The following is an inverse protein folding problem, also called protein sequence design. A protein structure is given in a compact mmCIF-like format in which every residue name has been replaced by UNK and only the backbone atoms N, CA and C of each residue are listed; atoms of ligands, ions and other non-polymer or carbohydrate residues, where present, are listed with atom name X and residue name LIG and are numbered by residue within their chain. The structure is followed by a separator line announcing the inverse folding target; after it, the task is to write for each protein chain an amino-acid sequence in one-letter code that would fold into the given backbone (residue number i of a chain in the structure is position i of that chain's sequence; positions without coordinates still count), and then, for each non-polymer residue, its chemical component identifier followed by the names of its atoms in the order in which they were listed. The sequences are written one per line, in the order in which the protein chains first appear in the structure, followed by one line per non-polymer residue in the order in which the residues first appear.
data_IF_639323355306
#
_entry.id   IF_639323355306
#
_cell.length_a   1.000
_cell.length_b   1.000
_cell.length_c   1.000
_cell.angle_alpha   90.00
_cell.angle_beta   90.00
_cell.angle_gamma   90.00
#
_symmetry.space_group_name_H-M   'P 1'
#
loop_
_entity.id
_entity.type
_entity.pdbx_description
1 polymer ?
#
# COMPACT_ATOMS: atom_id res chain seq x y z
N UNK A 1 5.80 29.68 -13.48
CA UNK A 1 5.45 28.77 -12.24
C UNK A 1 4.75 27.58 -13.36
N UNK A 2 5.31 26.69 -13.79
CA UNK A 2 4.46 26.23 -14.80
C UNK A 2 3.45 24.95 -14.00
N UNK A 3 2.43 24.79 -14.58
CA UNK A 3 1.01 24.20 -14.06
C UNK A 3 1.43 23.01 -14.74
N UNK A 4 1.69 21.86 -13.78
CA UNK A 4 1.62 20.50 -14.68
C UNK A 4 0.63 20.19 -15.15
N UNK A 5 0.10 20.22 -16.06
CA UNK A 5 -1.39 19.38 -16.54
C UNK A 5 -0.97 18.22 -16.64
N UNK A 6 -0.90 17.50 -15.99
CA UNK A 6 -0.66 16.04 -16.02
C UNK A 6 -2.14 15.43 -15.86
N UNK A 7 -2.55 14.91 -16.74
CA UNK A 7 -3.56 14.55 -17.44
C UNK A 7 -3.87 13.09 -17.23
N UNK A 8 -3.55 12.61 -16.07
CA UNK A 8 -3.23 11.46 -15.55
C UNK A 8 -4.86 11.33 -15.22
N UNK A 9 -6.21 10.79 -15.45
CA UNK A 9 -7.42 10.61 -15.48
C UNK A 9 -7.50 9.98 -13.99
N UNK A 10 -6.65 9.04 -13.48
CA UNK A 10 -6.81 8.90 -12.33
C UNK A 10 -6.62 9.65 -11.34
N UNK A 11 -5.79 10.78 -11.12
CA UNK A 11 -5.27 12.24 -10.29
C UNK A 11 -6.60 12.52 -9.45
N UNK A 12 -6.71 12.79 -8.23
CA UNK A 12 -7.79 13.33 -7.65
C UNK A 12 -7.90 15.16 -8.67
N UNK A 13 -6.79 15.40 -8.51
CA UNK A 13 -7.04 16.70 -9.16
C UNK A 13 -7.61 17.34 -10.61
N UNK A 14 -8.04 15.81 -10.93
CA UNK A 14 -8.93 15.81 -12.72
C UNK A 14 -10.18 15.08 -12.21
N UNK A 15 -10.52 15.49 -11.18
CA UNK A 15 -12.05 14.48 -10.94
C UNK A 15 -12.95 15.74 -10.17
N UNK A 16 -14.29 15.31 -10.19
CA UNK A 16 -15.35 16.29 -9.46
C UNK A 16 -15.16 16.58 -8.52
N UNK A 17 -15.52 17.62 -7.64
CA UNK A 17 -15.54 17.66 -6.31
C UNK A 17 -15.91 16.96 -5.75
N UNK A 18 -17.46 16.07 -6.29
CA UNK A 18 -18.20 15.71 -5.53
C UNK A 18 -17.68 14.08 -5.00
N UNK A 19 -17.24 13.67 -5.87
CA UNK A 19 -16.79 12.41 -6.37
C UNK A 19 -15.72 12.14 -5.01
N UNK A 20 -14.60 13.33 -5.54
CA UNK A 20 -13.09 13.35 -4.49
C UNK A 20 -13.98 13.07 -2.76
N UNK A 21 -15.20 14.16 -2.57
CA UNK A 21 -15.96 13.78 -1.63
C UNK A 21 -16.32 13.21 -0.87
N UNK A 22 -16.78 12.03 -1.87
CA UNK A 22 -18.14 10.74 -1.68
C UNK A 22 -16.85 9.91 -1.24
N UNK A 23 -15.36 9.92 -2.05
CA UNK A 23 -14.44 8.93 -2.00
C UNK A 23 -13.76 9.39 -0.05
N UNK A 24 -13.24 10.29 -0.15
CA UNK A 24 -12.97 10.98 1.39
C UNK A 24 -13.99 10.52 2.44
N UNK A 25 -15.27 10.53 1.97
CA UNK A 25 -16.41 9.81 3.41
C UNK A 25 -15.98 8.81 3.39
N UNK A 26 -15.95 8.24 2.29
CA UNK A 26 -15.94 6.29 2.68
C UNK A 26 -14.99 6.07 3.20
N UNK A 27 -13.45 6.64 3.34
CA UNK A 27 -12.52 6.41 3.90
C UNK A 27 -12.49 6.73 5.13
N UNK A 28 -13.55 7.92 5.45
CA UNK A 28 -13.20 8.26 6.98
C UNK A 28 -14.83 7.67 7.43
N UNK A 29 -15.91 7.00 6.65
CA UNK A 29 -17.06 6.12 7.72
C UNK A 29 -15.71 4.86 8.02
N UNK A 30 -15.17 3.96 6.97
CA UNK A 30 -14.15 2.87 6.71
C UNK A 30 -13.83 2.88 8.13
N UNK A 31 -13.25 4.25 8.64
CA UNK A 31 -12.25 4.53 9.87
C UNK A 31 -13.57 4.29 11.01
N UNK A 32 -14.63 4.63 11.05
CA UNK A 32 -15.61 4.74 11.73
C UNK A 32 -16.47 3.40 13.12
N UNK A 33 -16.41 2.72 12.22
CA UNK A 33 -17.06 1.26 12.69
C UNK A 33 -16.06 0.41 13.30
N UNK A 34 -14.99 1.26 13.73
CA UNK A 34 -14.35 0.18 14.79
C UNK A 34 -13.00 -0.91 14.00
N UNK A 35 -11.87 0.23 13.85
CA UNK A 35 -10.82 0.05 13.05
C UNK A 35 -9.63 -1.11 13.66
N UNK A 36 -8.73 -1.36 13.67
CA UNK A 36 -8.18 -2.25 14.18
C UNK A 36 -7.32 -2.05 16.02
N UNK A 37 -7.46 -0.29 15.41
CA UNK A 37 -7.12 0.47 16.89
C UNK A 37 -8.28 0.40 17.75
N UNK A 38 -9.24 0.19 17.40
CA UNK A 38 -10.69 0.26 18.48
C UNK A 38 -10.96 -1.32 18.88
N UNK A 39 -10.18 -2.37 18.35
CA UNK A 39 -10.45 -3.87 19.00
C UNK A 39 -9.95 -3.84 19.80
N UNK A 40 -10.30 -5.08 21.39
CA UNK A 40 -9.82 -5.59 22.39
C UNK A 40 -8.05 -5.64 22.53
N UNK A 41 -7.17 -5.26 23.00
CA UNK A 41 -5.76 -5.60 22.83
C UNK A 41 -5.42 -6.78 22.56
N UNK A 42 -5.74 -7.70 23.59
CA UNK A 42 -5.42 -9.02 23.54
C UNK A 42 -5.51 -9.75 22.06
N UNK A 43 -6.70 -9.21 21.19
CA UNK A 43 -7.20 -9.70 19.93
C UNK A 43 -5.89 -8.68 18.88
N UNK A 44 -5.65 -7.39 19.42
CA UNK A 44 -4.96 -6.78 18.68
C UNK A 44 -3.84 -7.69 18.37
N UNK A 45 -3.14 -8.17 19.71
CA UNK A 45 -1.86 -8.69 19.73
C UNK A 45 -1.55 -9.80 18.93
N UNK A 46 -3.00 -11.05 19.00
CA UNK A 46 -2.95 -12.30 18.06
C UNK A 46 -3.09 -11.48 17.10
N UNK A 47 -3.66 -10.98 16.47
CA UNK A 47 -3.42 -10.79 14.97
C UNK A 47 -2.38 -10.15 14.67
N UNK A 48 -1.61 -9.52 15.39
CA UNK A 48 -0.30 -8.70 15.41
C UNK A 48 0.69 -10.50 15.02
N UNK A 49 0.48 -10.94 16.06
CA UNK A 49 1.65 -11.74 16.42
C UNK A 49 1.23 -12.92 15.22
N UNK A 50 -0.09 -13.51 14.98
CA UNK A 50 -0.30 -13.99 14.00
C UNK A 50 0.11 -13.57 12.13
N UNK A 51 0.13 -12.23 11.86
CA UNK A 51 0.80 -11.65 10.85
C UNK A 51 1.95 -11.26 10.91
N UNK A 52 2.76 -11.28 12.25
CA UNK A 52 4.38 -11.55 11.89
C UNK A 52 5.03 -13.23 11.89
N UNK A 53 3.80 -14.14 12.39
CA UNK A 53 4.31 -15.38 12.04
C UNK A 53 4.16 -15.64 10.16
N UNK A 54 2.81 -15.26 10.10
CA UNK A 54 3.02 -15.52 8.58
C UNK A 54 3.70 -15.45 8.05
N UNK A 55 4.35 -13.78 8.17
CA UNK A 55 5.64 -13.03 7.43
C UNK A 55 7.00 -13.86 7.27
N UNK A 56 7.81 -13.45 6.55
CA UNK A 56 9.31 -14.27 6.77
C UNK A 56 9.99 -13.30 7.51
N UNK A 57 9.91 -12.29 8.49
CA UNK A 57 10.59 -11.56 9.16
C UNK A 57 11.22 -10.59 8.66
N UNK A 58 11.65 -9.46 9.05
CA UNK A 58 13.09 -8.83 8.80
C UNK A 58 13.70 -9.10 7.33
N UNK A 59 14.42 -9.29 6.79
CA UNK A 59 15.00 -9.52 6.16
C UNK A 59 16.77 -8.40 6.27
N UNK A 60 17.73 -9.37 6.37
CA UNK A 60 19.08 -8.72 6.34
C UNK A 60 19.51 -8.22 5.34
N UNK A 61 19.71 -7.28 4.95
CA UNK A 61 20.32 -7.04 4.01
C UNK A 61 21.37 -7.37 3.26
N UNK A 62 21.22 -7.84 1.91
CA UNK A 62 21.95 -8.48 1.38
C UNK A 62 22.28 -10.45 1.34
N UNK A 63 21.19 -10.72 2.26
CA UNK A 63 20.38 -11.78 2.22
C UNK A 63 20.39 -12.24 1.35
N UNK A 64 20.44 -13.84 0.97
CA UNK A 64 19.78 -14.57 -0.53
C UNK A 64 18.40 -14.42 -0.34
N UNK A 65 17.72 -14.38 1.35
CA UNK A 65 16.44 -14.45 1.02
C UNK A 65 16.14 -13.13 0.81
N UNK A 66 16.57 -12.03 1.04
CA UNK A 66 15.91 -10.50 0.43
C UNK A 66 16.14 -10.68 -0.96
N UNK A 67 17.15 -10.82 -1.56
CA UNK A 67 17.34 -10.84 -2.95
C UNK A 67 16.23 -12.22 -3.26
N UNK A 68 16.39 -13.28 -2.81
CA UNK A 68 15.06 -14.02 -4.04
C UNK A 68 13.46 -13.30 -3.63
N UNK A 69 13.02 -12.43 -2.06
CA UNK A 69 12.29 -12.07 -2.25
C UNK A 69 11.81 -10.44 -2.87
N UNK A 70 12.93 -9.88 -3.52
CA UNK A 70 13.09 -9.15 -3.90
C UNK A 70 12.83 -9.02 -5.81
N UNK A 71 13.90 -10.41 -6.23
CA UNK A 71 13.41 -10.81 -7.24
C UNK A 71 12.46 -11.50 -7.75
N UNK A 72 11.54 -12.01 -7.06
CA UNK A 72 10.12 -12.36 -7.31
C UNK A 72 9.09 -11.36 -7.12
N UNK A 73 9.53 -10.22 -6.00
CA UNK A 73 8.61 -8.98 -6.47
C UNK A 73 8.70 -7.88 -7.55
N UNK A 74 9.74 -8.10 -8.02
CA UNK A 74 10.38 -7.56 -9.47
C UNK A 74 9.71 -8.48 -10.50
N UNK A 75 9.10 -9.68 -10.63
CA UNK A 75 8.80 -10.66 -11.86
C UNK A 75 7.30 -10.76 -11.61
N UNK A 76 7.04 -10.57 -10.48
CA UNK A 76 5.56 -9.90 -9.92
C UNK A 76 4.76 -8.51 -10.74
N UNK A 77 5.55 -7.61 -9.74
CA UNK A 77 5.07 -6.07 -10.34
C UNK A 77 5.58 -5.77 -12.18
N UNK A 78 5.83 -7.11 -13.22
CA UNK A 78 5.98 -6.68 -14.17
C UNK A 78 7.52 -5.36 -14.76
N UNK A 79 8.01 -5.67 -14.13
CA UNK A 79 9.61 -5.08 -14.33
C UNK A 79 10.17 -5.44 -15.58
N UNK A 80 9.26 -4.61 -16.62
CA UNK A 80 9.43 -4.90 -17.89
C UNK A 80 9.57 -3.21 -18.36
N UNK A 81 10.47 -2.76 -18.11
CA UNK A 81 11.01 -1.79 -18.87
C UNK A 81 12.27 -2.04 -19.78
N UNK A 82 12.52 -2.28 -20.95
CA UNK A 82 13.36 -2.35 -22.06
C UNK A 82 14.37 -0.45 -22.29
N UNK A 83 15.36 -0.61 -22.54
CA UNK A 83 15.81 0.34 -22.44
C UNK A 83 16.92 1.14 -20.90
N UNK A 84 18.22 0.55 -21.30
CA UNK A 84 18.83 1.21 -20.78
C UNK A 84 20.41 0.62 -21.80
N UNK A 85 20.71 1.17 -22.80
CA UNK A 85 21.99 1.08 -23.78
C UNK A 85 22.88 -0.02 -23.86
#
# INVERSE_FOLDING_TARGET
MSGTQNTNPGNFANRPKEEVREIASKGGQASHSGGFASMDPDKQREIASKGGQASSGSFEPGSERAREAGRKGGKASGGGSDDAE
#
